data_IF_835970543725
#
_entry.id   IF_835970543725
#
_cell.length_a   1.000
_cell.length_b   1.000
_cell.length_c   1.000
_cell.angle_alpha   90.00
_cell.angle_beta   90.00
_cell.angle_gamma   90.00
#
_symmetry.space_group_name_H-M   'P 1'
#
loop_
_entity.id
_entity.type
_entity.pdbx_description
1 polymer ?
#
# COMPACT_ATOMS: atom_id res chain seq x y z
N UNK A 1 -16.28 17.83 6.90
CA UNK A 1 -14.99 16.78 7.32
C UNK A 1 -15.93 15.58 6.32
N UNK A 2 -15.44 16.04 5.17
CA UNK A 2 -15.23 14.49 3.94
C UNK A 2 -15.04 13.36 4.30
N UNK A 3 -15.89 12.08 4.96
CA UNK A 3 -15.09 10.62 4.60
C UNK A 3 -15.05 10.56 2.97
N UNK A 4 -13.57 10.78 2.44
CA UNK A 4 -13.42 10.02 1.33
C UNK A 4 -12.85 8.75 1.61
N UNK A 5 -13.88 7.72 1.46
CA UNK A 5 -13.46 6.50 1.45
C UNK A 5 -12.79 6.73 0.36
N UNK A 6 -11.60 5.94 -0.14
CA UNK A 6 -10.98 5.89 -0.96
C UNK A 6 -11.45 4.40 -1.93
N UNK A 7 -11.95 4.16 -2.95
CA UNK A 7 -12.34 3.34 -3.63
C UNK A 7 -11.42 2.67 -4.01
N UNK A 8 -10.31 3.02 -3.79
CA UNK A 8 -9.32 1.93 -4.50
C UNK A 8 -9.40 0.58 -4.10
N UNK A 9 -9.80 -0.14 -5.78
CA UNK A 9 -9.68 -1.12 -5.95
C UNK A 9 -8.38 -2.01 -6.55
N UNK A 10 -7.51 -1.19 -6.71
CA UNK A 10 -6.08 -2.04 -7.48
C UNK A 10 -5.28 -0.69 -7.21
N UNK A 11 -3.81 -1.40 -6.80
CA UNK A 11 -2.98 -0.40 -6.83
C UNK A 11 -2.13 -0.02 -8.40
N UNK A 12 -2.13 0.92 -9.14
CA UNK A 12 -1.90 1.25 -10.57
C UNK A 12 0.32 0.93 -10.11
N UNK A 13 0.84 0.60 -11.01
CA UNK A 13 2.01 0.53 -11.22
C UNK A 13 2.86 1.58 -11.09
N UNK A 14 2.32 3.14 -11.02
CA UNK A 14 2.90 4.71 -10.97
C UNK A 14 2.77 5.07 -10.03
N UNK A 15 1.54 4.74 -9.15
CA UNK A 15 1.25 5.65 -8.43
C UNK A 15 2.00 6.41 -7.15
N UNK A 16 3.03 5.66 -7.09
CA UNK A 16 3.81 6.29 -5.93
C UNK A 16 5.19 6.89 -6.86
N UNK A 17 5.58 6.91 -7.94
CA UNK A 17 6.73 7.30 -8.67
C UNK A 17 7.34 8.47 -8.43
N UNK A 18 6.76 9.34 -7.81
CA UNK A 18 6.85 10.66 -7.61
C UNK A 18 7.14 11.24 -5.83
N UNK A 19 6.95 10.00 -4.80
CA UNK A 19 6.62 9.99 -3.46
C UNK A 19 7.69 9.37 -2.88
N UNK A 20 9.15 9.58 -3.56
CA UNK A 20 10.31 9.08 -3.11
C UNK A 20 10.63 9.22 -1.63
N UNK A 21 9.73 10.68 -0.67
CA UNK A 21 10.34 11.07 0.29
C UNK A 21 9.96 10.01 1.47
N UNK A 22 8.42 9.05 0.99
CA UNK A 22 7.29 8.86 1.70
C UNK A 22 8.08 7.91 2.96
N UNK A 23 7.91 7.66 4.25
CA UNK A 23 8.29 6.61 5.26
C UNK A 23 7.20 5.76 5.48
N UNK A 24 6.20 6.35 5.42
CA UNK A 24 4.73 5.70 5.99
C UNK A 24 3.51 6.16 5.11
N UNK A 25 2.37 4.84 4.43
CA UNK A 25 1.80 4.88 3.92
C UNK A 25 0.63 4.29 4.48
N UNK A 26 -0.70 4.75 4.32
CA UNK A 26 -1.83 4.80 4.75
C UNK A 26 -2.76 4.25 3.77
N UNK A 27 -3.06 2.89 3.61
CA UNK A 27 -3.93 2.81 2.75
C UNK A 27 -5.26 1.96 3.56
N UNK A 28 -5.56 2.60 4.82
CA UNK A 28 -6.61 1.81 5.79
C UNK A 28 -8.04 2.51 4.84
N UNK A 29 -8.83 1.11 5.15
CA UNK A 29 -10.24 1.73 4.56
C UNK A 29 -10.57 1.94 2.89
N UNK A 30 -9.82 0.73 2.30
CA UNK A 30 -10.04 1.35 1.13
C UNK A 30 -10.54 -0.10 0.14
N UNK A 31 -10.62 -0.46 -0.98
CA UNK A 31 -11.61 -1.45 -1.50
C UNK A 31 -10.49 -2.42 -2.10
N UNK A 32 -9.49 -2.63 -1.89
CA UNK A 32 -8.05 -3.51 -2.28
C UNK A 32 -8.20 -4.80 -2.24
N UNK A 33 -8.59 -5.50 -3.46
CA UNK A 33 -8.72 -7.30 -3.38
C UNK A 33 -7.18 -7.55 -3.34
N UNK A 34 -6.27 -7.60 -3.81
CA UNK A 34 -4.79 -7.25 -3.92
C UNK A 34 -3.89 -6.84 -3.88
N UNK A 35 -2.62 -7.10 -3.41
CA UNK A 35 -1.81 -5.79 -3.05
C UNK A 35 -0.24 -6.22 -3.78
N UNK A 36 0.27 -6.03 -4.77
CA UNK A 36 1.47 -6.36 -4.94
C UNK A 36 2.47 -5.20 -4.43
N UNK A 37 3.55 -5.94 -3.93
CA UNK A 37 4.55 -5.11 -3.34
C UNK A 37 5.60 -4.82 -4.59
N UNK A 38 5.52 -5.13 -5.49
CA UNK A 38 6.24 -4.22 -6.30
C UNK A 38 6.07 -3.26 -6.40
N UNK A 39 4.56 -2.41 -6.73
CA UNK A 39 4.55 -0.50 -6.19
C UNK A 39 5.11 -0.20 -5.49
N UNK A 40 6.03 -0.46 -4.38
CA UNK A 40 6.76 -0.37 -3.40
C UNK A 40 7.92 0.31 -3.49
N UNK A 41 8.88 -0.82 -4.83
CA UNK A 41 9.93 -1.08 -4.83
C UNK A 41 10.88 0.65 -4.91
N UNK A 42 9.89 1.75 -5.77
CA UNK A 42 10.59 2.64 -5.68
C UNK A 42 10.64 3.55 -4.43
N UNK A 43 9.85 3.43 -3.45
CA UNK A 43 9.57 4.10 -2.07
C UNK A 43 10.42 3.45 -1.12
N UNK A 44 12.24 4.08 -1.71
CA UNK A 44 13.32 3.61 -1.05
C UNK A 44 13.23 4.14 0.91
N UNK A 45 12.22 4.67 1.18
CA UNK A 45 12.55 5.41 2.25
C UNK A 45 11.30 4.57 2.90
N UNK A 46 9.94 3.87 2.20
CA UNK A 46 8.97 3.79 3.14
C UNK A 46 9.47 2.33 4.01
N UNK A 47 9.02 2.43 5.19
CA UNK A 47 9.08 1.78 6.24
C UNK A 47 8.03 1.01 6.73
N UNK A 48 6.40 1.55 6.49
CA UNK A 48 5.52 1.18 7.01
C UNK A 48 4.01 1.37 6.23
N UNK A 49 3.48 0.53 6.00
CA UNK A 49 2.43 0.19 5.18
C UNK A 49 1.27 -0.08 5.76
N UNK A 50 -0.20 0.68 6.22
CA UNK A 50 -1.06 0.24 6.42
C UNK A 50 -2.10 -0.26 5.47
N UNK A 51 -2.53 -1.42 5.39
CA UNK A 51 -3.51 -1.91 4.37
C UNK A 51 -5.02 -2.50 5.38
N UNK A 52 -5.02 -2.18 6.55
CA UNK A 52 -6.44 -2.56 7.51
C UNK A 52 -7.95 -2.33 7.14
N UNK A 53 -8.30 -2.92 7.22
CA UNK A 53 -9.99 -2.91 6.16
C UNK A 53 -10.02 -2.55 4.86
N UNK A 54 -9.57 -3.44 4.55
CA UNK A 54 -9.84 -3.77 2.85
C UNK A 54 -10.28 -5.31 2.77
N UNK A 55 -10.50 -5.49 1.10
CA UNK A 55 -11.00 -6.77 0.58
C UNK A 55 -9.59 -7.71 0.58
N UNK A 56 -8.53 -7.78 0.96
CA UNK A 56 -7.59 -7.89 0.43
C UNK A 56 -7.25 -9.85 0.56
N UNK A 57 -7.69 -10.59 -0.68
CA UNK A 57 -7.18 -12.12 -0.45
C UNK A 57 -5.82 -12.18 -0.96
N UNK A 58 -5.25 -11.60 -1.53
CA UNK A 58 -3.90 -12.14 -2.34
C UNK A 58 -2.79 -10.82 -2.28
N UNK A 59 -1.95 -11.29 -2.01
CA UNK A 59 -0.71 -10.54 -1.73
C UNK A 59 0.46 -11.53 -2.73
N UNK A 60 0.73 -10.68 -3.77
CA UNK A 60 2.03 -10.56 -4.84
C UNK A 60 3.19 -10.22 -4.57
N UNK A 61 4.35 -10.50 -4.36
CA UNK A 61 5.51 -10.22 -4.13
C UNK A 61 5.99 -9.79 -3.14
N UNK A 62 6.04 -10.45 -2.20
CA UNK A 62 6.05 -10.66 -0.72
C UNK A 62 7.67 -10.62 -0.54
N UNK A 63 8.28 -11.38 -1.10
CA UNK A 63 9.96 -10.89 -0.92
C UNK A 63 10.18 -9.92 -0.97
N UNK A 64 9.92 -9.12 -1.65
CA UNK A 64 10.24 -7.32 -1.33
C UNK A 64 9.48 -6.43 -0.97
N UNK A 65 9.01 -6.88 -0.15
CA UNK A 65 8.24 -6.17 1.20
C UNK A 65 8.97 -6.29 2.54
N UNK A 66 10.21 -7.24 2.49
CA UNK A 66 11.39 -7.50 3.49
C UNK A 66 12.04 -6.10 4.54
N UNK A 67 11.56 -5.43 3.59
CA UNK A 67 11.61 -3.90 3.81
C UNK A 67 11.39 -2.76 4.69
N UNK A 68 9.95 -3.36 4.87
CA UNK A 68 8.46 -2.98 4.69
C UNK A 68 7.87 -3.08 5.72
N UNK A 69 8.05 -2.64 7.08
CA UNK A 69 6.43 -3.31 8.00
C UNK A 69 5.16 -3.01 7.45
N UNK A 70 4.21 -4.04 8.00
CA UNK A 70 3.22 -4.12 7.51
C UNK A 70 2.09 -4.73 8.70
N UNK A 71 1.32 -3.69 8.84
CA UNK A 71 0.49 -3.75 9.99
C UNK A 71 -1.14 -3.94 9.25
N UNK A 72 -1.27 -4.35 10.22
CA UNK A 72 -3.23 -4.60 10.12
C UNK A 72 -3.53 -4.71 11.48
N UNK A 73 -3.77 -2.83 11.34
CA UNK A 73 -4.67 -2.58 12.89
C UNK A 73 -5.82 -1.91 12.57
#
# INVERSE_FOLDING_TARGET
SHFRINFLTSLPENLFQNLQKVTYLDLTINGLTSVDFAVFTELKLLRIVLISYNYITILLNTQKSKMIEIRNL
#
